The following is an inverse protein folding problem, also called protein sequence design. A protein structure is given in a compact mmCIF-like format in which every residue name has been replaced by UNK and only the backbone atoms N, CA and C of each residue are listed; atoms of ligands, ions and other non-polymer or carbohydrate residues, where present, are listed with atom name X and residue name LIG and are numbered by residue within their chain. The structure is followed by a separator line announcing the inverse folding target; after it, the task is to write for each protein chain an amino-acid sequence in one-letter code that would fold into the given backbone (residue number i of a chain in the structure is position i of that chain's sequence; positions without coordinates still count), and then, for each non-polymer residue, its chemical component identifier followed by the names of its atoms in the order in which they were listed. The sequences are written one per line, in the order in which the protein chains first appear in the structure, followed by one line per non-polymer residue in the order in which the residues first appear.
data_IF_312586103375
#
_entry.id   IF_312586103375
#
_cell.length_a   1.000
_cell.length_b   1.000
_cell.length_c   1.000
_cell.angle_alpha   90.00
_cell.angle_beta   90.00
_cell.angle_gamma   90.00
#
_symmetry.space_group_name_H-M   'P 1'
#
loop_
_entity.id
_entity.type
_entity.pdbx_description
1 polymer ?
#
# COMPACT_ATOMS: atom_id res chain seq x y z
N UNK A 1 15.23 -4.30 -13.56
CA UNK A 1 13.69 -4.21 -13.80
C UNK A 1 13.04 -3.81 -12.72
N UNK A 2 11.58 -2.22 -13.22
CA UNK A 2 11.07 -2.03 -11.99
C UNK A 2 9.65 -2.99 -12.19
N UNK A 3 9.52 -2.96 -10.27
CA UNK A 3 8.48 -3.96 -10.23
C UNK A 3 7.18 -3.19 -8.91
N UNK A 4 6.10 -3.67 -9.45
CA UNK A 4 5.05 -3.04 -8.67
C UNK A 4 4.30 -3.87 -7.98
N UNK A 5 3.94 -4.14 -7.21
CA UNK A 5 2.91 -4.66 -6.18
C UNK A 5 1.23 -3.74 -5.62
N UNK A 6 0.48 -4.53 -6.37
CA UNK A 6 -0.51 -4.15 -6.27
C UNK A 6 -1.95 -4.47 -5.12
N UNK A 7 -1.87 -3.99 -4.12
CA UNK A 7 -2.45 -4.95 -2.85
C UNK A 7 -3.99 -4.08 -2.70
N UNK A 8 -5.26 -4.82 -3.48
CA UNK A 8 -6.37 -4.72 -2.95
C UNK A 8 -6.70 -5.60 -2.08
N UNK A 9 -7.50 -4.27 -0.99
CA UNK A 9 -7.70 -4.70 0.48
C UNK A 9 -6.53 -4.31 1.71
N UNK A 10 -5.41 -3.69 0.82
CA UNK A 10 -4.71 -2.59 1.37
C UNK A 10 -4.85 -2.19 2.78
N UNK A 11 -6.21 -2.02 3.58
CA UNK A 11 -6.33 -1.20 4.38
C UNK A 11 -6.96 -2.61 5.49
N UNK A 12 -6.99 -3.83 5.01
CA UNK A 12 -7.73 -4.70 5.68
C UNK A 12 -6.52 -5.44 6.65
N UNK A 13 -7.19 -5.76 7.44
CA UNK A 13 -6.58 -7.34 8.68
C UNK A 13 -5.07 -8.02 8.43
N UNK A 14 -5.39 -8.60 7.36
CA UNK A 14 -4.34 -9.61 6.63
C UNK A 14 -3.12 -8.58 5.90
N UNK A 15 -3.30 -7.57 5.22
CA UNK A 15 -2.60 -6.79 5.26
C UNK A 15 -1.81 -5.75 6.38
N UNK A 16 -2.35 -5.27 6.70
CA UNK A 16 -1.28 -4.84 7.86
C UNK A 16 -0.35 -6.16 9.12
N UNK A 17 -1.41 -6.89 9.39
CA UNK A 17 -0.92 -7.97 10.15
C UNK A 17 0.13 -9.29 9.62
N UNK A 18 0.06 -8.75 8.42
CA UNK A 18 1.11 -9.91 7.81
C UNK A 18 1.57 -9.57 6.49
N UNK A 19 1.05 -8.93 5.38
CA UNK A 19 1.91 -8.63 4.25
C UNK A 19 2.34 -7.45 4.24
N UNK A 20 2.46 -6.11 5.15
CA UNK A 20 3.43 -5.66 5.10
C UNK A 20 4.62 -5.40 5.96
N UNK A 21 4.07 -6.63 7.49
CA UNK A 21 5.79 -6.82 7.58
C UNK A 21 6.28 -7.86 6.90
N UNK A 22 5.73 -8.75 5.85
CA UNK A 22 6.75 -9.30 4.86
C UNK A 22 6.95 -8.69 4.27
N UNK A 23 6.82 -7.81 3.61
CA UNK A 23 7.21 -7.35 2.34
C UNK A 23 8.42 -5.81 2.75
N UNK A 24 8.29 -5.67 4.08
CA UNK A 24 9.30 -4.88 4.56
C UNK A 24 10.55 -5.99 4.82
N UNK A 25 10.27 -6.91 5.09
CA UNK A 25 11.51 -8.18 5.24
C UNK A 25 12.00 -8.69 4.05
N UNK A 26 11.39 -8.26 3.02
CA UNK A 26 11.46 -8.89 1.71
C UNK A 26 12.86 -7.34 1.16
N UNK A 27 12.08 -5.80 1.35
CA UNK A 27 13.17 -5.30 0.80
C UNK A 27 13.96 -5.17 2.05
N UNK A 28 14.19 -5.23 2.89
CA UNK A 28 15.74 -5.69 4.13
C UNK A 28 16.54 -7.30 3.26
N UNK A 29 15.40 -8.04 2.76
CA UNK A 29 16.64 -8.75 2.15
C UNK A 29 17.29 -8.47 0.76
N UNK A 30 16.99 -7.52 0.20
CA UNK A 30 17.67 -6.94 -1.25
C UNK A 30 16.34 -6.40 -2.29
N UNK A 31 15.45 -7.24 -2.26
CA UNK A 31 14.18 -7.38 -3.07
C UNK A 31 13.77 -5.56 -3.28
N UNK A 32 13.48 -5.11 -4.28
CA UNK A 32 13.22 -3.63 -4.56
C UNK A 32 11.98 -3.86 -5.44
N UNK A 33 11.40 -3.02 -4.79
CA UNK A 33 9.14 -3.31 -5.75
C UNK A 33 8.92 -1.52 -5.14
N UNK A 34 7.92 -1.31 -5.53
CA UNK A 34 6.66 -0.38 -4.96
C UNK A 34 5.50 -1.31 -4.92
N UNK A 35 5.22 -0.69 -3.68
CA UNK A 35 3.34 -1.22 -3.70
C UNK A 35 2.82 0.11 -3.52
N UNK A 36 1.63 -0.71 -3.71
CA UNK A 36 -0.01 0.31 -4.06
C UNK A 36 -0.53 0.16 -3.25
N UNK A 37 -1.63 0.27 -2.08
CA UNK A 37 -2.02 -0.13 -1.03
C UNK A 37 -3.70 0.64 -1.84
N UNK A 38 -4.64 -0.11 -2.23
CA UNK A 38 -5.68 0.50 -2.00
C UNK A 38 -6.75 -0.07 -1.39
N UNK A 39 -7.60 1.57 -1.09
CA UNK A 39 -8.32 0.33 -0.16
C UNK A 39 -9.58 1.96 0.11
N UNK A 40 -10.79 1.89 0.31
CA UNK A 40 -11.79 2.94 0.80
C UNK A 40 -11.45 3.55 2.24
N UNK A 41 -10.49 3.11 3.42
CA UNK A 41 -11.09 4.01 4.56
C UNK A 41 -9.95 5.32 4.37
N UNK A 42 -9.43 5.50 4.18
CA UNK A 42 -8.30 6.94 4.38
C UNK A 42 -8.32 7.64 3.34
N UNK A 43 -8.13 8.85 3.27
CA UNK A 43 -8.66 9.68 1.86
C UNK A 43 -6.86 10.60 1.24
N UNK A 44 -5.78 10.13 2.47
CA UNK A 44 -4.48 10.08 1.83
C UNK A 44 -3.45 9.12 2.64
N UNK A 45 -2.42 9.09 1.56
CA UNK A 45 -1.11 8.03 1.90
C UNK A 45 -1.08 8.26 3.79
N UNK A 46 -0.53 10.05 4.34
CA UNK A 46 -0.12 9.72 5.55
C UNK A 46 -1.31 9.50 6.43
N UNK A 47 -2.52 9.87 6.18
CA UNK A 47 -3.38 9.14 7.15
C UNK A 47 -3.47 7.15 7.24
N UNK A 48 -3.25 6.76 6.37
CA UNK A 48 -2.91 5.20 5.57
C UNK A 48 -1.68 4.76 6.24
N UNK A 49 -0.78 5.39 6.79
CA UNK A 49 0.75 5.18 6.73
C UNK A 49 1.08 5.21 8.95
N UNK A 50 -0.47 6.70 8.93
CA UNK A 50 0.15 6.56 10.82
C UNK A 50 -1.23 5.46 11.31
N UNK A 51 -2.10 4.96 10.38
CA UNK A 51 -3.14 3.67 11.09
C UNK A 51 -2.52 2.38 11.01
N UNK A 52 -1.93 2.41 10.03
CA UNK A 52 -2.06 1.29 9.10
C UNK A 52 -0.62 0.48 9.34
N UNK A 53 0.32 1.16 9.25
CA UNK A 53 1.76 0.77 9.43
C UNK A 53 2.93 1.16 11.19
N UNK A 54 3.15 0.18 11.40
CA UNK A 54 3.67 0.12 12.76
C UNK A 54 4.43 1.26 13.00
N UNK A 55 4.43 2.15 13.96
CA UNK A 55 4.92 2.72 14.43
C UNK A 55 6.67 2.30 14.53
N UNK A 56 7.79 2.41 13.91
CA UNK A 56 8.97 2.28 13.87
C UNK A 56 9.20 1.14 12.75
N UNK A 57 8.41 1.02 11.58
CA UNK A 57 8.58 0.17 10.09
C UNK A 57 9.84 1.08 9.49
N UNK A 58 10.52 0.38 9.09
CA UNK A 58 11.30 0.77 8.21
C UNK A 58 11.24 2.43 7.01
N UNK A 59 12.28 3.28 6.61
CA UNK A 59 11.64 4.49 6.50
C UNK A 59 11.80 4.07 4.51
N UNK A 60 12.56 2.84 4.34
CA UNK A 60 12.25 2.28 2.96
C UNK A 60 11.06 1.95 2.60
N UNK A 61 10.89 1.02 3.84
CA UNK A 61 9.51 0.49 2.99
C UNK A 61 8.38 1.50 3.06
N UNK A 62 8.28 2.51 4.05
CA UNK A 62 7.27 3.38 3.80
C UNK A 62 7.24 4.23 2.47
N UNK A 63 9.10 4.79 2.09
CA UNK A 63 9.04 5.68 1.23
C UNK A 63 8.68 4.66 -0.29
N UNK A 64 8.65 3.40 -0.38
CA UNK A 64 8.41 2.20 -1.21
C UNK A 64 6.41 2.10 -1.42
N UNK A 65 6.00 2.48 -0.13
CA UNK A 65 4.56 2.19 -0.18
C UNK A 65 3.66 3.56 -0.36
N UNK A 66 2.80 3.53 -1.33
CA UNK A 66 1.59 3.98 -1.68
C UNK A 66 0.45 4.04 -1.33
N UNK A 67 -0.22 4.49 -1.17
CA UNK A 67 -1.71 4.57 -1.05
C UNK A 67 -3.05 5.48 -1.92
N UNK A 68 -3.82 4.40 -2.45
CA UNK A 68 -4.57 5.36 -3.48
C UNK A 68 -6.39 4.68 -2.98
N UNK A 69 -7.18 5.94 -2.47
CA UNK A 69 -8.54 5.65 -2.63
C UNK A 69 -9.29 4.69 -3.72
N UNK A 70 -9.74 3.67 -3.31
CA UNK A 70 -9.81 3.17 -4.25
C UNK A 70 -11.21 1.76 -4.23
N UNK A 71 -12.68 2.96 -4.54
CA UNK A 71 -14.05 1.78 -4.49
C UNK A 71 -14.18 0.72 -5.27
N UNK A 72 -14.29 -0.06 -5.41
CA UNK A 72 -14.61 -1.28 -6.34
C UNK A 72 -16.08 -1.22 -6.96
N UNK A 73 -17.04 -0.71 -5.85
CA UNK A 73 -18.42 -0.51 -6.01
C UNK A 73 -18.35 0.81 -7.55
N UNK A 74 -17.60 1.82 -7.27
CA UNK A 74 -17.53 2.98 -8.33
C UNK A 74 -16.56 2.23 -9.77
N UNK A 75 -17.18 1.97 -10.81
CA UNK A 75 -16.64 1.46 -11.75
C UNK A 75 -15.51 2.22 -12.66
N UNK A 76 -16.76 3.67 -12.16
CA UNK A 76 -16.16 4.86 -13.44
C UNK A 76 -14.70 5.08 -12.27
N UNK A 77 -14.71 5.75 -11.06
CA UNK A 77 -13.80 6.06 -10.24
C UNK A 77 -12.64 4.79 -10.33
N UNK A 78 -12.75 3.82 -10.35
CA UNK A 78 -11.97 2.40 -10.05
C UNK A 78 -10.91 2.52 -11.78
N UNK A 79 -11.65 2.62 -12.63
CA UNK A 79 -11.18 2.90 -13.83
C UNK A 79 -9.88 4.19 -14.08
N UNK A 80 -10.51 5.13 -13.31
CA UNK A 80 -10.07 7.04 -14.13
C UNK A 80 -9.02 6.77 -13.51
N UNK A 81 -8.68 6.69 -11.64
CA UNK A 81 -7.64 6.55 -10.83
C UNK A 81 -6.40 5.81 -11.64
N UNK A 82 -6.27 5.41 -12.50
CA UNK A 82 -5.16 4.82 -13.33
C UNK A 82 -4.83 5.73 -14.13
N UNK A 83 -5.30 6.89 -14.44
CA UNK A 83 -5.05 7.34 -15.90
C UNK A 83 -4.57 8.95 -15.27
N UNK A 84 -4.54 9.49 -14.18
CA UNK A 84 -3.98 10.49 -13.74
C UNK A 84 -2.40 10.82 -12.94
#
# INVERSE_FOLDING_TARGET
MKQIVIQFGGTGDLAKKKLYPAYERLMSEGFDFTIVALGRRYTSKDEFVKDSISEGANKRFIQKLDYLYYDMEDEKGATDALYT
#
